data_IF_794109441853
#
_entry.id   IF_794109441853
#
_cell.length_a   1.000
_cell.length_b   1.000
_cell.length_c   1.000
_cell.angle_alpha   90.00
_cell.angle_beta   90.00
_cell.angle_gamma   90.00
#
_symmetry.space_group_name_H-M   'P 1'
#
loop_
_entity.id
_entity.type
_entity.pdbx_description
1 polymer ?
#
# COMPACT_ATOMS: atom_id res chain seq x y z
N UNK A 1 56.35 -24.76 -5.13
CA UNK A 1 54.83 -25.46 -5.66
C UNK A 1 54.46 -24.39 -6.38
N UNK A 2 54.55 -24.34 -7.71
CA UNK A 2 53.10 -23.30 -8.28
C UNK A 2 52.09 -23.46 -8.48
N UNK A 3 51.35 -22.41 -7.96
CA UNK A 3 49.68 -22.44 -9.02
C UNK A 3 49.09 -20.90 -8.61
N UNK A 4 49.85 -19.61 -9.54
CA UNK A 4 49.03 -18.46 -9.94
C UNK A 4 48.37 -19.05 -11.25
N UNK A 5 46.90 -19.00 -11.40
CA UNK A 5 46.43 -19.38 -12.55
C UNK A 5 45.26 -17.94 -12.98
N UNK A 6 46.31 -16.75 -13.43
CA UNK A 6 45.56 -16.09 -14.41
C UNK A 6 45.23 -16.72 -15.99
N UNK A 7 44.32 -16.54 -16.04
CA UNK A 7 44.28 -16.55 -18.16
C UNK A 7 42.87 -16.02 -18.53
N UNK A 8 42.87 -14.94 -19.66
CA UNK A 8 42.46 -13.88 -19.88
C UNK A 8 41.46 -13.29 -21.20
N UNK A 9 41.46 -12.27 -21.64
CA UNK A 9 40.45 -11.49 -22.36
C UNK A 9 40.68 -11.87 -23.86
N UNK A 10 39.27 -12.24 -24.37
CA UNK A 10 38.71 -11.76 -25.90
C UNK A 10 39.96 -11.92 -27.16
N UNK A 11 39.38 -12.44 -27.86
CA UNK A 11 39.79 -12.03 -29.62
C UNK A 11 38.69 -12.71 -30.45
N UNK A 12 37.80 -11.86 -31.22
CA UNK A 12 37.80 -11.80 -32.74
C UNK A 12 37.53 -13.04 -33.40
N UNK A 13 36.11 -12.60 -33.95
CA UNK A 13 35.76 -12.97 -35.60
C UNK A 13 35.08 -12.92 -36.35
N UNK A 14 35.01 -11.53 -36.69
CA UNK A 14 33.63 -11.23 -38.27
C UNK A 14 33.81 -12.11 -39.29
N UNK A 15 32.18 -12.57 -39.93
CA UNK A 15 32.44 -12.51 -41.42
C UNK A 15 30.92 -12.99 -41.67
N UNK A 16 30.61 -11.77 -42.22
CA UNK A 16 30.21 -11.55 -43.71
C UNK A 16 29.26 -12.35 -44.07
N UNK A 17 27.81 -11.42 -44.67
CA UNK A 17 27.06 -12.32 -45.25
C UNK A 17 27.48 -12.54 -46.45
N UNK A 18 26.98 -13.78 -47.09
CA UNK A 18 26.58 -14.53 -48.25
C UNK A 18 25.56 -14.86 -48.78
N UNK A 19 25.33 -14.09 -49.66
CA UNK A 19 23.35 -14.26 -50.52
C UNK A 19 23.84 -15.56 -51.21
N UNK A 20 22.76 -16.26 -51.20
CA UNK A 20 22.24 -17.66 -52.37
C UNK A 20 20.93 -16.89 -53.04
N UNK A 21 20.90 -16.57 -54.03
CA UNK A 21 19.10 -16.33 -54.53
C UNK A 21 19.37 -17.72 -55.21
N UNK A 22 17.86 -18.54 -54.58
CA UNK A 22 17.54 -19.24 -55.75
C UNK A 22 15.65 -19.23 -55.47
N UNK A 23 15.39 -18.87 -57.28
CA UNK A 23 14.61 -18.85 -57.72
C UNK A 23 13.62 -20.02 -58.02
N UNK A 24 12.14 -20.34 -57.49
CA UNK A 24 11.29 -21.47 -58.04
C UNK A 24 9.87 -20.46 -57.86
N UNK A 25 9.47 -20.60 -59.05
CA UNK A 25 7.68 -20.85 -59.10
C UNK A 25 6.49 -20.30 -58.50
N UNK A 26 6.13 -19.47 -59.29
CA UNK A 26 5.18 -18.60 -58.82
C UNK A 26 3.45 -19.85 -58.93
N UNK A 27 2.83 -19.99 -58.10
CA UNK A 27 2.23 -21.04 -58.59
C UNK A 27 0.72 -20.11 -57.79
N UNK A 28 -0.13 -19.19 -58.24
CA UNK A 28 -1.59 -19.08 -57.36
C UNK A 28 -2.37 -20.28 -57.22
N UNK A 29 -2.83 -20.00 -56.09
CA UNK A 29 -4.10 -20.64 -55.76
C UNK A 29 -4.69 -20.32 -54.88
N UNK A 30 -5.84 -19.52 -55.48
CA UNK A 30 -7.32 -20.02 -54.54
C UNK A 30 -7.04 -19.34 -52.87
N UNK A 31 -7.64 -18.68 -52.19
CA UNK A 31 -8.10 -18.17 -51.07
C UNK A 31 -9.08 -19.55 -50.33
N UNK A 32 -8.71 -19.99 -49.33
CA UNK A 32 -9.58 -20.06 -47.82
C UNK A 32 -8.69 -19.70 -46.51
N UNK A 33 -9.58 -18.59 -46.07
CA UNK A 33 -9.44 -18.71 -44.37
C UNK A 33 -10.09 -19.19 -43.81
N UNK A 34 -9.61 -20.69 -43.23
CA UNK A 34 -10.27 -21.86 -42.45
C UNK A 34 -9.82 -21.20 -40.93
N UNK A 35 -10.60 -20.06 -40.95
CA UNK A 35 -10.78 -19.66 -39.43
C UNK A 35 -11.53 -21.51 -38.40
N UNK A 36 -10.28 -21.79 -37.99
CA UNK A 36 -10.64 -22.59 -36.53
C UNK A 36 -11.64 -22.30 -36.05
N UNK A 37 -12.87 -22.17 -35.97
CA UNK A 37 -13.97 -22.20 -34.92
C UNK A 37 -13.53 -22.37 -33.37
N UNK A 38 -12.73 -21.88 -32.95
CA UNK A 38 -12.66 -21.99 -31.07
C UNK A 38 -14.07 -22.71 -30.85
N UNK A 39 -14.30 -23.75 -30.35
CA UNK A 39 -15.52 -23.78 -29.92
C UNK A 39 -15.90 -23.22 -28.53
N UNK A 40 -17.07 -22.69 -29.34
CA UNK A 40 -17.74 -21.84 -28.32
C UNK A 40 -18.33 -23.03 -27.20
N UNK A 41 -18.13 -22.41 -25.92
CA UNK A 41 -19.00 -23.37 -24.31
C UNK A 41 -20.21 -23.09 -24.49
N UNK A 42 -21.16 -23.92 -24.59
CA UNK A 42 -22.56 -23.67 -24.58
C UNK A 42 -22.91 -22.52 -23.51
N UNK A 43 -23.37 -21.43 -24.04
CA UNK A 43 -24.01 -20.41 -23.77
C UNK A 43 -25.06 -20.16 -23.23
N UNK A 44 -25.36 -19.95 -22.32
CA UNK A 44 -26.99 -20.05 -21.62
C UNK A 44 -27.76 -18.67 -21.75
N UNK A 45 -28.32 -18.49 -22.97
CA UNK A 45 -29.06 -17.08 -23.21
C UNK A 45 -29.81 -16.48 -22.34
N UNK A 46 -30.21 -16.89 -20.81
CA UNK A 46 -30.67 -16.74 -20.10
C UNK A 46 -29.80 -16.40 -18.78
N UNK A 47 -28.34 -16.56 -19.20
CA UNK A 47 -27.77 -16.32 -18.17
C UNK A 47 -27.90 -14.68 -18.19
N UNK A 48 -27.93 -14.33 -16.37
CA UNK A 48 -27.83 -12.81 -16.11
C UNK A 48 -26.33 -11.98 -16.19
N UNK A 49 -25.52 -12.84 -15.61
CA UNK A 49 -24.31 -12.59 -16.22
C UNK A 49 -23.95 -12.37 -17.86
N UNK A 50 -24.32 -13.55 -18.73
CA UNK A 50 -23.71 -13.09 -19.91
C UNK A 50 -24.85 -12.05 -20.41
N UNK A 51 -25.86 -12.07 -20.47
CA UNK A 51 -26.36 -10.69 -21.06
C UNK A 51 -25.90 -9.12 -20.42
N UNK A 52 -25.65 -8.94 -19.45
CA UNK A 52 -25.04 -7.56 -18.77
C UNK A 52 -23.71 -7.59 -19.32
N UNK A 53 -23.06 -9.22 -19.65
CA UNK A 53 -21.76 -8.68 -19.96
C UNK A 53 -21.57 -8.49 -21.54
N UNK A 54 -22.96 -8.48 -22.12
CA UNK A 54 -23.13 -8.30 -23.98
C UNK A 54 -23.37 -6.98 -23.53
N UNK A 55 -24.51 -6.55 -22.82
CA UNK A 55 -24.99 -4.90 -22.95
C UNK A 55 -23.71 -4.18 -22.66
N UNK A 56 -22.77 -4.60 -21.74
CA UNK A 56 -21.85 -3.75 -21.24
C UNK A 56 -20.87 -3.41 -22.46
N UNK A 57 -20.49 -4.52 -22.95
CA UNK A 57 -19.87 -4.80 -24.58
C UNK A 57 -20.12 -3.90 -25.65
N UNK A 58 -21.65 -4.30 -25.89
CA UNK A 58 -22.06 -3.20 -26.60
C UNK A 58 -22.25 -1.63 -26.45
N UNK A 59 -23.03 -1.45 -25.37
CA UNK A 59 -22.84 0.12 -24.83
C UNK A 59 -21.71 0.92 -24.44
N UNK A 60 -20.17 -0.03 -24.38
CA UNK A 60 -18.81 1.12 -24.03
C UNK A 60 -17.69 -0.48 -24.44
N UNK A 61 -17.15 -0.74 -25.40
CA UNK A 61 -16.34 -1.58 -25.13
C UNK A 61 -15.02 -1.39 -24.69
N UNK A 62 -14.40 0.37 -24.63
CA UNK A 62 -13.47 0.69 -23.99
C UNK A 62 -13.56 0.71 -22.40
N UNK A 63 -14.85 0.71 -21.53
CA UNK A 63 -15.14 0.66 -20.11
C UNK A 63 -14.55 -0.97 -19.84
N UNK A 64 -14.13 -1.86 -20.98
CA UNK A 64 -14.49 -3.28 -20.03
C UNK A 64 -12.76 -2.85 -19.84
N UNK A 65 -12.01 -2.57 -21.18
CA UNK A 65 -10.30 -2.45 -20.82
C UNK A 65 -10.06 -1.19 -19.76
N UNK A 66 -10.87 -0.44 -19.98
CA UNK A 66 -10.36 1.03 -18.98
C UNK A 66 -10.83 1.37 -18.12
N UNK A 67 -10.20 1.09 -16.72
CA UNK A 67 -10.30 1.12 -15.08
C UNK A 67 -11.57 2.50 -15.14
N UNK A 68 -12.67 2.27 -15.07
CA UNK A 68 -13.19 3.54 -14.23
C UNK A 68 -12.32 4.07 -12.60
N UNK A 69 -11.40 4.79 -13.37
CA UNK A 69 -10.50 4.94 -12.13
C UNK A 69 -11.66 6.47 -11.05
N UNK A 70 -12.18 6.17 -10.10
CA UNK A 70 -12.82 7.52 -9.12
C UNK A 70 -11.39 7.73 -8.54
N UNK A 71 -11.00 8.63 -8.82
CA UNK A 71 -10.26 9.35 -8.15
C UNK A 71 -9.82 9.50 -6.45
N UNK A 72 -11.49 9.30 -6.33
CA UNK A 72 -11.37 9.25 -4.96
C UNK A 72 -11.70 8.13 -3.84
N UNK A 73 -11.69 6.92 -4.77
CA UNK A 73 -11.40 5.61 -4.32
C UNK A 73 -9.98 4.98 -4.09
N UNK A 74 -9.53 4.14 -3.36
CA UNK A 74 -8.12 3.60 -3.27
C UNK A 74 -8.43 2.43 -4.33
N UNK A 75 -7.10 2.00 -5.30
CA UNK A 75 -7.56 1.39 -6.25
C UNK A 75 -7.81 -0.26 -5.63
N UNK A 76 -7.60 -1.16 -4.61
CA UNK A 76 -8.14 -2.09 -3.75
C UNK A 76 -9.30 -1.98 -3.34
N UNK A 77 -9.90 -1.01 -3.48
CA UNK A 77 -12.03 -1.31 -2.81
C UNK A 77 -12.48 -1.38 -4.31
N UNK A 78 -11.94 -0.42 -5.12
CA UNK A 78 -12.34 -0.94 -6.86
C UNK A 78 -12.73 -2.09 -7.13
N UNK A 79 -11.38 -2.73 -6.47
CA UNK A 79 -11.54 -4.79 -6.92
C UNK A 79 -12.41 -5.08 -6.44
N UNK A 80 -12.97 -4.68 -5.62
CA UNK A 80 -14.47 -5.45 -4.91
C UNK A 80 -15.66 -4.84 -5.97
N UNK A 81 -15.63 -3.78 -6.03
CA UNK A 81 -16.58 -3.85 -7.19
C UNK A 81 -16.96 -4.36 -8.63
N UNK A 82 -15.16 -4.14 -9.36
CA UNK A 82 -15.22 -4.62 -10.06
C UNK A 82 -14.02 -5.58 -10.33
N UNK A 83 -14.46 -7.25 -9.91
CA UNK A 83 -12.82 -8.06 -10.64
C UNK A 83 -12.58 -7.75 -11.58
N UNK A 84 -11.70 -6.99 -12.01
CA UNK A 84 -11.24 -6.54 -13.51
C UNK A 84 -9.55 -7.51 -12.85
N UNK A 85 -9.49 -8.60 -12.50
CA UNK A 85 -7.81 -9.45 -13.04
C UNK A 85 -6.79 -8.45 -12.94
N UNK A 86 -6.66 -8.11 -11.95
CA UNK A 86 -5.22 -7.40 -12.00
C UNK A 86 -4.18 -8.17 -12.53
N UNK A 87 -3.68 -8.24 -13.85
CA UNK A 87 -3.66 -9.56 -15.09
C UNK A 87 -3.79 -10.76 -14.38
N UNK A 88 -4.46 -11.59 -14.47
CA UNK A 88 -4.27 -12.76 -14.78
C UNK A 88 -3.13 -13.48 -14.63
N UNK A 89 -2.65 -13.90 -14.30
CA UNK A 89 -1.28 -14.88 -13.66
C UNK A 89 -0.98 -15.37 -15.17
N UNK A 90 -2.19 -15.77 -15.53
CA UNK A 90 -1.91 -16.13 -17.26
C UNK A 90 -1.99 -15.48 -18.42
N UNK A 91 -2.45 -13.56 -18.19
CA UNK A 91 -2.26 -12.97 -18.67
C UNK A 91 -0.82 -12.11 -18.66
N UNK A 92 -0.16 -12.10 -17.56
CA UNK A 92 1.23 -11.72 -17.21
C UNK A 92 2.24 -12.18 -18.47
N UNK A 93 1.94 -13.76 -18.69
CA UNK A 93 2.14 -14.96 -19.60
C UNK A 93 2.46 -14.66 -20.69
N UNK A 94 0.69 -14.10 -21.33
CA UNK A 94 0.28 -14.67 -22.66
C UNK A 94 0.55 -13.68 -23.84
N UNK A 95 2.18 -13.30 -23.57
CA UNK A 95 2.80 -12.42 -24.69
C UNK A 95 3.66 -13.82 -25.41
N UNK A 96 3.80 -14.90 -25.64
CA UNK A 96 4.49 -15.67 -26.05
C UNK A 96 3.93 -16.33 -27.44
N UNK A 97 4.11 -16.73 -28.81
CA UNK A 97 4.09 -17.42 -29.50
C UNK A 97 5.19 -18.54 -29.82
N UNK A 98 3.99 -19.85 -30.19
CA UNK A 98 4.52 -21.38 -30.04
C UNK A 98 6.17 -21.71 -30.25
N UNK A 99 7.02 -20.75 -29.87
CA UNK A 99 8.71 -20.83 -30.28
C UNK A 99 9.23 -20.47 -28.86
N UNK A 100 9.27 -21.24 -27.49
CA UNK A 100 11.00 -20.72 -26.93
C UNK A 100 11.54 -21.34 -25.73
N UNK A 101 12.00 -22.31 -25.64
CA UNK A 101 12.76 -22.44 -24.71
C UNK A 101 13.28 -21.47 -23.35
N UNK A 102 12.09 -20.52 -23.01
CA UNK A 102 12.62 -19.95 -21.75
C UNK A 102 12.44 -20.54 -20.27
N UNK A 103 12.84 -20.32 -19.79
CA UNK A 103 12.52 -21.43 -18.60
C UNK A 103 11.32 -20.46 -18.09
N UNK A 104 10.23 -20.82 -17.67
CA UNK A 104 9.05 -20.40 -17.41
C UNK A 104 9.68 -19.45 -15.61
N UNK A 105 9.08 -18.22 -15.80
CA UNK A 105 9.94 -17.62 -14.60
C UNK A 105 8.57 -18.35 -13.98
N UNK A 106 9.01 -18.23 -12.49
CA UNK A 106 8.21 -18.55 -11.42
C UNK A 106 7.18 -17.50 -11.01
N UNK A 107 5.66 -18.08 -10.68
CA UNK A 107 4.93 -16.47 -10.97
C UNK A 107 5.47 -15.75 -9.85
N UNK A 108 4.74 -14.42 -10.23
CA UNK A 108 5.55 -13.42 -8.41
C UNK A 108 5.36 -13.62 -7.83
N UNK A 109 5.35 -13.28 -6.59
CA UNK A 109 5.58 -13.42 -5.03
C UNK A 109 4.02 -12.47 -4.03
N UNK A 110 3.10 -12.32 -3.85
CA UNK A 110 2.17 -11.46 -3.23
C UNK A 110 2.87 -9.83 -3.35
N UNK A 111 3.44 -9.80 -2.53
CA UNK A 111 3.99 -8.21 -2.41
C UNK A 111 4.74 -7.90 -3.45
N UNK A 112 5.38 -8.48 -4.46
CA UNK A 112 5.78 -7.82 -6.05
C UNK A 112 4.09 -7.83 -6.77
N UNK A 113 3.40 -8.48 -6.14
CA UNK A 113 1.72 -8.24 -7.31
C UNK A 113 1.18 -6.88 -6.45
N UNK A 114 1.13 -6.52 -5.37
CA UNK A 114 0.75 -5.30 -4.78
C UNK A 114 1.92 -4.23 -5.24
N UNK A 115 3.27 -4.41 -4.91
CA UNK A 115 4.32 -3.28 -5.44
C UNK A 115 3.87 -2.93 -7.05
N UNK A 116 3.57 -3.82 -8.04
CA UNK A 116 3.22 -3.60 -9.16
C UNK A 116 1.81 -2.79 -9.32
N UNK A 117 0.85 -2.90 -8.30
CA UNK A 117 -0.20 -2.14 -8.26
C UNK A 117 -0.11 -0.92 -7.63
N UNK A 118 1.00 -0.74 -6.98
CA UNK A 118 1.61 0.69 -6.33
C UNK A 118 0.93 0.76 -4.85
N UNK A 119 0.99 -0.62 -4.51
CA UNK A 119 0.42 -0.47 -3.57
C UNK A 119 1.70 -0.71 -2.26
N UNK A 120 2.20 0.02 -1.26
CA UNK A 120 3.23 -0.40 -0.23
C UNK A 120 2.10 -0.79 1.15
N UNK A 121 2.24 -2.10 1.66
CA UNK A 121 1.65 -2.50 2.80
C UNK A 121 2.22 -2.56 4.17
N UNK A 122 2.33 -1.41 5.14
CA UNK A 122 2.74 -1.73 6.27
C UNK A 122 1.97 -2.01 7.54
N UNK A 123 2.17 -3.87 7.53
CA UNK A 123 1.49 -4.62 8.52
C UNK A 123 2.27 -4.97 9.95
N UNK A 124 3.13 -5.06 9.71
CA UNK A 124 4.37 -4.82 11.27
C UNK A 124 4.68 -3.59 12.04
N UNK A 125 5.13 -3.33 13.18
CA UNK A 125 5.95 -2.73 13.58
C UNK A 125 6.74 -2.36 12.88
N UNK A 126 7.33 -0.94 12.94
CA UNK A 126 8.23 -0.05 12.55
C UNK A 126 10.12 0.08 13.46
N UNK A 127 10.64 -1.21 12.38
CA UNK A 127 12.22 -1.73 13.31
C UNK A 127 12.88 -1.89 11.78
N UNK A 128 13.87 -0.94 11.87
CA UNK A 128 15.06 -1.09 10.68
C UNK A 128 14.98 -1.76 9.58
N UNK A 129 14.68 -3.21 9.36
CA UNK A 129 14.40 -4.04 8.09
C UNK A 129 13.24 -4.13 7.60
N UNK A 130 11.87 -3.41 8.15
CA UNK A 130 10.57 -2.96 7.79
C UNK A 130 10.71 -1.47 7.16
N UNK A 131 11.18 -0.31 7.63
CA UNK A 131 11.54 0.61 7.10
C UNK A 131 12.10 0.66 6.17
N UNK A 132 13.51 0.16 5.98
CA UNK A 132 14.56 -0.45 4.60
C UNK A 132 13.49 -0.93 3.66
N UNK A 133 12.89 -1.75 3.68
CA UNK A 133 12.28 -2.49 2.46
C UNK A 133 11.18 -1.13 2.14
N UNK A 134 10.11 -0.22 3.05
CA UNK A 134 9.28 0.72 2.75
C UNK A 134 10.02 1.95 1.73
N UNK A 135 11.02 2.31 2.43
CA UNK A 135 11.92 3.12 1.99
C UNK A 135 11.95 2.66 0.48
N UNK A 136 13.41 2.00 0.46
CA UNK A 136 13.14 1.34 -0.98
C UNK A 136 12.25 0.77 -2.42
N UNK A 137 11.18 0.73 -1.62
CA UNK A 137 9.80 0.40 -2.33
C UNK A 137 9.08 2.02 -2.70
N UNK A 138 9.10 2.89 -2.15
CA UNK A 138 8.78 3.91 -2.27
C UNK A 138 10.14 4.81 -2.99
N UNK A 139 10.99 4.43 -3.07
CA UNK A 139 12.01 4.96 -4.26
C UNK A 139 11.90 4.18 -5.35
N UNK A 140 11.84 3.05 -5.46
CA UNK A 140 11.12 2.25 -6.92
C UNK A 140 10.55 2.43 -7.39
N UNK A 141 8.90 2.92 -6.47
CA UNK A 141 7.42 3.78 -7.29
C UNK A 141 8.21 4.59 -8.00
N UNK A 142 8.75 5.68 -7.46
CA UNK A 142 9.12 7.15 -7.74
C UNK A 142 10.06 6.92 -9.08
N UNK A 143 11.17 6.07 -8.93
CA UNK A 143 11.51 5.74 -10.55
C UNK A 143 10.72 5.41 -11.76
N UNK A 144 9.88 4.12 -11.14
CA UNK A 144 9.25 3.51 -12.51
C UNK A 144 8.13 4.79 -12.78
N UNK A 145 7.51 5.56 -11.94
CA UNK A 145 6.66 6.64 -12.60
C UNK A 145 6.57 7.36 -11.67
N UNK A 146 7.28 8.51 -11.64
CA UNK A 146 7.00 9.52 -10.39
C UNK A 146 5.78 10.76 -10.51
N UNK A 147 4.36 10.63 -11.41
CA UNK A 147 3.54 11.20 -11.97
C UNK A 147 2.49 9.85 -11.08
N UNK A 148 1.92 8.61 -11.18
CA UNK A 148 0.75 8.42 -10.89
C UNK A 148 1.18 7.78 -8.70
N UNK A 149 0.11 7.98 -8.63
CA UNK A 149 0.10 7.82 -7.03
C UNK A 149 0.30 6.33 -6.38
N UNK A 150 1.16 6.34 -5.17
CA UNK A 150 1.09 5.77 -4.50
C UNK A 150 0.00 5.32 -3.26
N UNK A 151 -0.06 4.30 -3.16
CA UNK A 151 -0.79 3.95 -2.04
C UNK A 151 -0.40 2.96 -0.61
N UNK A 152 -0.39 3.65 0.24
CA UNK A 152 -0.12 3.24 1.75
C UNK A 152 -1.03 2.95 2.78
N UNK A 153 -1.09 1.34 2.58
CA UNK A 153 -2.07 1.17 3.31
C UNK A 153 -1.08 0.28 5.00
N UNK A 154 -2.15 0.99 5.85
CA UNK A 154 -1.58 0.97 7.53
C UNK A 154 -1.98 0.41 8.04
N UNK A 155 -1.39 -0.37 8.59
CA UNK A 155 -1.82 -1.62 10.10
C UNK A 155 -0.70 -2.24 10.69
N UNK A 156 -0.33 -0.84 11.76
CA UNK A 156 0.64 -0.73 12.47
C UNK A 156 1.13 -0.10 13.56
N UNK A 157 1.40 -1.05 14.89
CA UNK A 157 1.40 -0.22 16.10
C UNK A 157 2.43 1.14 16.04
N UNK A 158 3.65 1.07 15.27
CA UNK A 158 4.42 1.84 14.65
C UNK A 158 5.95 1.45 15.67
N UNK A 159 6.33 1.74 16.66
CA UNK A 159 7.87 1.66 17.01
C UNK A 159 7.75 0.82 18.58
N UNK A 160 6.34 0.25 18.36
CA UNK A 160 5.91 -0.39 19.94
C UNK A 160 5.24 -1.70 19.12
N UNK A 161 5.41 -2.77 20.15
CA UNK A 161 4.54 -4.25 19.57
C UNK A 161 3.11 -4.10 20.70
N UNK A 162 2.23 -4.77 20.66
CA UNK A 162 0.84 -5.27 21.71
C UNK A 162 1.34 -5.42 22.98
N UNK A 163 2.44 -5.98 23.08
CA UNK A 163 3.08 -6.04 24.18
C UNK A 163 2.99 -5.23 25.03
N UNK A 164 3.47 -3.71 24.62
CA UNK A 164 3.86 -2.36 24.97
C UNK A 164 5.46 -2.53 24.78
N UNK A 165 6.40 -3.54 24.65
CA UNK A 165 7.69 -3.43 24.25
C UNK A 165 7.93 -2.32 23.31
N UNK A 166 8.87 -1.61 23.29
CA UNK A 166 9.59 -0.91 21.96
C UNK A 166 10.65 -1.59 21.43
N UNK A 167 10.42 -1.91 20.00
CA UNK A 167 11.07 -2.92 18.94
C UNK A 167 11.49 -1.60 17.79
N UNK A 168 11.44 -0.60 17.36
CA UNK A 168 12.35 0.38 17.20
C UNK A 168 12.55 1.59 17.42
N UNK A 169 13.61 2.67 17.15
CA UNK A 169 13.85 3.86 16.93
C UNK A 169 12.67 4.55 16.99
N UNK A 170 12.20 5.87 17.41
CA UNK A 170 11.71 6.71 16.72
C UNK A 170 11.99 7.20 15.41
N UNK A 171 13.75 7.35 14.73
CA UNK A 171 13.95 7.47 13.83
C UNK A 171 13.35 6.53 12.78
N UNK A 172 13.25 5.36 12.72
CA UNK A 172 12.36 4.64 12.12
C UNK A 172 10.91 5.23 11.48
N UNK A 173 10.74 5.76 11.86
CA UNK A 173 9.17 6.38 11.59
C UNK A 173 9.23 7.79 10.92
N UNK A 174 10.14 8.31 10.93
CA UNK A 174 10.92 9.73 10.94
C UNK A 174 11.58 9.42 9.22
N UNK A 175 12.08 8.12 9.46
CA UNK A 175 12.71 7.84 8.19
C UNK A 175 11.60 8.05 7.10
N UNK A 176 10.61 7.20 7.18
CA UNK A 176 9.87 6.52 6.36
C UNK A 176 8.88 8.76 5.98
N UNK A 177 8.46 8.96 6.78
CA UNK A 177 7.99 10.33 6.81
C UNK A 177 8.83 11.23 5.64
N UNK A 178 9.88 11.31 5.97
CA UNK A 178 11.39 11.99 5.05
C UNK A 178 11.03 11.86 3.66
N UNK A 179 11.05 10.28 3.79
CA UNK A 179 11.04 9.56 2.33
C UNK A 179 9.81 9.75 1.28
N UNK A 180 8.53 9.64 2.21
CA UNK A 180 7.15 10.51 1.72
C UNK A 180 7.08 11.46 1.58
N UNK A 181 7.48 12.54 2.03
CA UNK A 181 8.02 14.10 2.26
C UNK A 181 8.99 14.53 0.47
N UNK A 182 9.77 13.77 0.44
CA UNK A 182 10.50 13.48 -0.85
C UNK A 182 10.13 13.43 -1.92
N UNK A 183 9.03 12.41 -2.49
CA UNK A 183 8.84 12.08 -3.04
C UNK A 183 7.83 13.30 -3.80
N UNK A 184 7.77 13.11 -5.65
CA UNK A 184 7.16 13.88 -6.54
C UNK A 184 5.44 13.41 -6.33
N UNK A 185 5.32 11.74 -6.02
CA UNK A 185 4.09 11.15 -6.17
C UNK A 185 3.49 11.78 -5.31
N UNK A 186 1.88 11.53 -5.44
CA UNK A 186 0.72 11.75 -4.71
C UNK A 186 1.08 10.58 -3.95
N UNK A 187 0.54 11.07 -2.21
CA UNK A 187 0.59 9.41 -1.82
C UNK A 187 -0.66 9.70 -1.08
N UNK A 188 -1.25 8.37 -1.32
CA UNK A 188 -2.85 8.06 -0.43
C UNK A 188 -2.50 6.89 0.46
N UNK A 189 -2.84 7.31 1.84
CA UNK A 189 -2.88 6.69 3.35
C UNK A 189 -3.99 6.09 3.13
N UNK A 190 -3.97 4.78 4.08
CA UNK A 190 -4.94 4.21 3.89
C UNK A 190 -4.80 3.41 5.50
N UNK A 191 -5.90 3.25 6.58
CA UNK A 191 -5.55 2.43 7.73
C UNK A 191 -6.84 1.49 7.31
N UNK A 192 -5.60 0.31 8.11
CA UNK A 192 -6.81 -0.54 8.13
C UNK A 192 -6.12 -1.68 8.81
N UNK A 193 -6.90 -0.82 10.03
CA UNK A 193 -6.88 -2.01 11.34
C UNK A 193 -6.42 -1.07 12.73
N UNK A 194 -4.94 -0.79 12.28
CA UNK A 194 -4.39 0.27 13.92
C UNK A 194 -3.39 0.81 13.09
N UNK A 195 -3.37 2.58 13.44
CA UNK A 195 -2.40 3.17 13.08
C UNK A 195 -1.56 4.13 14.15
N UNK A 196 -1.02 3.38 15.03
CA UNK A 196 -0.45 3.96 16.76
C UNK A 196 0.94 4.67 16.20
N UNK A 197 0.81 5.97 17.41
CA UNK A 197 2.03 6.39 17.50
C UNK A 197 2.54 6.94 16.22
N UNK A 198 4.19 6.62 15.61
CA UNK A 198 4.68 6.66 14.75
C UNK A 198 3.78 6.46 13.39
N UNK A 199 2.80 5.67 13.05
CA UNK A 199 2.21 4.85 11.97
C UNK A 199 0.82 5.85 11.84
N UNK A 200 0.39 6.50 13.34
CA UNK A 200 0.05 7.68 13.02
C UNK A 200 -0.06 9.15 12.41
N UNK A 201 1.36 9.38 12.99
CA UNK A 201 1.89 10.21 11.79
C UNK A 201 2.11 9.95 10.16
N UNK A 202 2.22 9.17 10.00
CA UNK A 202 2.52 8.54 8.70
C UNK A 202 0.68 8.39 8.30
N UNK A 203 0.03 7.66 8.33
CA UNK A 203 -1.13 8.24 8.24
C UNK A 203 -1.36 9.92 7.87
N UNK A 204 -1.48 10.34 9.14
CA UNK A 204 -1.41 11.48 8.87
C UNK A 204 -1.16 12.73 7.60
N UNK A 205 0.25 12.52 7.64
CA UNK A 205 1.33 12.79 6.57
C UNK A 205 1.15 12.40 4.91
N UNK A 206 -0.15 11.73 4.73
CA UNK A 206 -0.55 11.01 3.14
C UNK A 206 -1.19 12.66 2.69
N UNK A 207 -1.24 12.88 1.21
CA UNK A 207 -1.73 14.17 0.59
C UNK A 207 -2.90 14.23 1.03
N UNK A 208 -3.53 15.22 1.62
CA UNK A 208 -4.47 16.10 2.02
C UNK A 208 -5.69 15.76 1.50
N UNK A 209 -6.76 15.18 1.71
CA UNK A 209 -7.81 15.18 0.70
C UNK A 209 -7.42 13.70 0.31
N UNK A 210 -6.86 13.06 0.22
CA UNK A 210 -6.44 11.72 0.37
C UNK A 210 -5.87 10.70 1.32
N UNK A 211 -6.14 10.60 2.34
CA UNK A 211 -5.79 10.37 3.71
C UNK A 211 -7.24 9.82 4.13
N UNK A 212 -7.01 8.16 4.13
CA UNK A 212 -8.52 7.30 4.63
C UNK A 212 -8.28 5.94 5.69
N UNK A 213 -9.65 5.88 6.32
CA UNK A 213 -9.31 4.86 7.57
C UNK A 213 -10.49 3.87 7.32
N UNK A 214 -10.53 2.80 7.29
CA UNK A 214 -11.58 1.94 7.46
C UNK A 214 -12.40 2.43 8.79
N UNK A 215 -13.76 1.80 8.85
CA UNK A 215 -14.61 2.30 9.88
C UNK A 215 -14.35 2.03 11.07
N UNK A 216 -13.55 0.91 11.43
CA UNK A 216 -13.57 -0.30 12.41
C UNK A 216 -12.01 0.06 12.81
N UNK A 217 -11.03 0.91 12.01
CA UNK A 217 -9.91 1.19 11.70
C UNK A 217 -9.55 1.93 13.10
N UNK A 218 -8.63 1.79 14.14
CA UNK A 218 -8.16 2.81 15.27
C UNK A 218 -6.78 3.85 15.02
N UNK A 219 -6.72 4.72 15.14
CA UNK A 219 -6.49 5.74 15.03
C UNK A 219 -5.69 6.10 16.43
N UNK A 220 -4.43 5.86 17.14
CA UNK A 220 -3.75 6.35 18.47
C UNK A 220 -2.67 7.15 18.53
N UNK A 221 -2.56 8.48 18.99
CA UNK A 221 -1.66 9.40 19.27
C UNK A 221 -1.22 8.90 20.60
N UNK A 222 0.19 8.84 20.45
CA UNK A 222 0.93 8.15 22.02
C UNK A 222 2.19 8.78 22.07
N UNK A 223 2.82 9.29 23.00
CA UNK A 223 4.40 9.30 23.44
C UNK A 223 5.46 8.62 23.07
N UNK A 224 6.15 8.93 22.54
CA UNK A 224 7.65 8.45 22.10
C UNK A 224 7.65 7.86 24.10
N UNK A 225 8.46 6.53 23.72
CA UNK A 225 8.72 5.54 25.22
C UNK A 225 10.50 5.64 25.40
N UNK A 226 10.75 6.40 26.65
CA UNK A 226 12.20 5.66 26.54
C UNK A 226 12.77 4.48 26.32
N UNK A 227 13.47 3.67 25.76
CA UNK A 227 13.61 2.29 25.84
C UNK A 227 14.22 1.88 27.35
N UNK A 228 14.03 1.12 27.64
CA UNK A 228 13.97 0.04 29.39
C UNK A 228 16.09 0.73 29.37
N UNK A 229 16.27 1.44 30.22
CA UNK A 229 17.55 1.67 30.17
C UNK A 229 17.79 0.04 31.53
N UNK A 230 18.68 -0.57 31.22
CA UNK A 230 19.37 -1.94 32.27
C UNK A 230 19.89 -0.83 33.59
N UNK A 231 20.53 -1.34 34.04
CA UNK A 231 21.36 -0.73 35.14
C UNK A 231 22.59 0.08 33.84
N UNK A 232 22.11 1.64 33.68
CA UNK A 232 22.65 2.66 32.99
C UNK A 232 23.78 3.84 33.29
N UNK A 233 24.84 4.27 33.40
CA UNK A 233 25.68 5.42 33.97
C UNK A 233 24.55 6.43 33.87
N UNK A 234 24.41 7.16 35.19
CA UNK A 234 23.34 8.50 35.25
C UNK A 234 23.33 9.35 34.04
N UNK A 235 24.45 9.86 33.60
CA UNK A 235 25.16 10.71 32.69
C UNK A 235 24.68 10.23 31.22
N UNK A 236 24.14 8.63 31.39
CA UNK A 236 23.69 8.00 29.59
C UNK A 236 22.03 8.16 30.03
N UNK A 237 21.75 8.12 31.20
CA UNK A 237 20.41 8.07 31.49
C UNK A 237 19.95 9.58 31.09
N UNK A 238 20.40 10.54 31.32
CA UNK A 238 19.72 11.83 31.18
C UNK A 238 19.86 12.69 29.44
N UNK A 239 21.21 11.69 28.98
CA UNK A 239 21.13 11.89 27.69
C UNK A 239 19.78 11.51 27.01
N UNK A 240 19.62 9.89 27.34
CA UNK A 240 18.77 9.15 26.35
C UNK A 240 17.22 9.69 26.36
N UNK A 241 17.28 10.83 27.60
CA UNK A 241 16.09 11.28 27.96
C UNK A 241 15.72 12.50 27.21
N UNK A 242 16.79 13.40 27.16
CA UNK A 242 16.78 14.46 26.82
C UNK A 242 16.81 13.89 24.56
N UNK A 243 16.80 13.26 24.50
CA UNK A 243 16.90 12.81 23.42
C UNK A 243 14.87 12.68 22.49
N UNK A 244 14.62 11.69 23.68
CA UNK A 244 13.61 11.06 23.53
C UNK A 244 12.54 12.36 23.90
N UNK A 245 12.80 13.41 24.34
CA UNK A 245 12.33 14.71 24.37
C UNK A 245 11.91 15.48 23.06
N UNK A 246 13.25 15.33 22.61
CA UNK A 246 13.53 16.15 21.09
C UNK A 246 12.65 15.39 20.18
N UNK A 247 13.08 13.95 20.11
CA UNK A 247 11.80 13.48 19.46
C UNK A 247 10.18 13.59 19.29
N UNK A 248 9.50 13.29 20.55
CA UNK A 248 8.23 13.97 21.31
C UNK A 248 8.18 15.33 20.50
N UNK A 249 8.72 16.44 20.75
CA UNK A 249 8.29 18.05 20.20
C UNK A 249 8.73 17.68 18.61
N UNK A 250 9.41 17.30 18.23
CA UNK A 250 9.66 16.77 16.48
C UNK A 250 8.19 15.94 16.42
N UNK A 251 7.63 15.09 17.22
CA UNK A 251 6.08 14.72 16.77
C UNK A 251 4.94 15.26 16.71
N UNK A 252 5.23 15.99 18.22
CA UNK A 252 4.05 17.19 18.42
C UNK A 252 4.23 18.05 16.75
N UNK A 253 5.32 18.95 16.57
CA UNK A 253 5.17 19.26 15.68
C UNK A 253 4.51 18.98 14.27
N UNK A 254 4.85 17.99 13.93
CA UNK A 254 4.48 17.09 12.65
C UNK A 254 3.42 16.36 12.66
N UNK A 255 2.34 16.28 14.01
CA UNK A 255 1.57 15.79 13.97
C UNK A 255 0.69 17.38 13.94
N UNK A 256 0.79 18.01 14.42
CA UNK A 256 0.14 19.65 15.09
C UNK A 256 -0.34 20.04 12.88
N UNK A 257 0.89 20.32 12.41
CA UNK A 257 0.92 20.28 10.84
C UNK A 257 -0.06 19.30 9.81
N UNK A 258 0.30 18.17 10.07
CA UNK A 258 -0.90 17.69 9.02
C UNK A 258 -1.91 17.51 9.66
N UNK A 259 -2.30 17.71 11.07
CA UNK A 259 -4.25 17.67 11.56
C UNK A 259 -4.63 18.91 11.79
N UNK A 260 -3.73 19.83 11.47
CA UNK A 260 -4.68 21.35 11.22
C UNK A 260 -4.73 22.09 12.75
N UNK A 261 -3.99 21.55 13.99
CA UNK A 261 -4.08 21.41 15.47
C UNK A 261 -3.36 22.49 15.68
N UNK A 262 -3.08 23.24 16.86
CA UNK A 262 -2.26 23.58 17.61
C UNK A 262 -1.15 23.00 18.10
N UNK A 263 0.00 23.12 18.21
CA UNK A 263 1.07 22.11 19.05
C UNK A 263 0.49 22.14 20.76
N UNK A 264 -0.11 23.13 20.92
CA UNK A 264 -0.25 23.01 22.26
C UNK A 264 -1.80 21.82 22.67
N UNK A 265 -2.45 21.99 21.31
CA UNK A 265 -3.46 20.94 21.41
C UNK A 265 -3.25 19.45 21.53
N UNK A 266 -1.98 19.19 20.30
CA UNK A 266 -1.79 17.82 19.98
C UNK A 266 -0.74 17.34 21.29
N UNK A 267 0.11 18.03 21.87
CA UNK A 267 1.03 18.11 22.99
C UNK A 267 0.06 17.61 24.63
N UNK A 268 -1.51 18.72 24.62
CA UNK A 268 -1.88 18.04 25.67
C UNK A 268 -2.47 16.64 25.43
N UNK A 269 -2.72 16.40 24.52
CA UNK A 269 -3.82 14.64 24.13
C UNK A 269 -2.52 13.94 23.98
N UNK A 270 -1.41 14.20 23.52
CA UNK A 270 -0.47 13.37 23.60
C UNK A 270 0.21 12.72 24.80
N UNK A 271 0.04 13.52 26.08
CA UNK A 271 0.48 13.34 27.71
C UNK A 271 -0.08 11.91 27.74
N UNK A 272 -0.80 11.54 27.36
CA UNK A 272 -1.81 10.24 27.51
C UNK A 272 -2.09 9.49 26.51
N UNK A 273 -2.21 7.52 26.12
CA UNK A 273 -2.71 7.18 24.83
C UNK A 273 -4.36 7.95 24.30
N UNK A 274 -4.08 8.39 23.36
CA UNK A 274 -5.71 8.95 22.85
C UNK A 274 -5.50 7.92 21.80
N UNK A 275 -6.95 7.28 21.68
CA UNK A 275 -7.54 6.37 21.08
C UNK A 275 -8.62 7.35 20.10
N UNK A 276 -8.57 6.97 18.91
CA UNK A 276 -9.12 7.87 17.75
C UNK A 276 -10.16 6.66 17.33
N UNK A 277 -11.44 6.28 17.62
CA UNK A 277 -12.03 5.86 16.17
C UNK A 277 -12.09 6.99 14.55
N UNK A 278 -12.76 5.99 13.96
CA UNK A 278 -12.40 6.49 12.26
C UNK A 278 -13.32 7.88 12.17
N UNK A 279 -14.26 8.53 13.18
CA UNK A 279 -15.39 9.56 13.43
C UNK A 279 -14.18 10.63 13.74
N UNK A 280 -13.72 10.17 15.02
CA UNK A 280 -12.77 10.94 15.99
C UNK A 280 -12.01 11.44 15.22
N UNK A 281 -11.09 10.57 14.41
CA UNK A 281 -9.91 10.73 13.61
C UNK A 281 -10.31 11.63 12.69
N UNK A 282 -11.13 11.75 11.81
CA UNK A 282 -11.56 12.63 10.78
C UNK A 282 -11.91 13.74 11.35
N UNK A 283 -12.68 13.95 12.56
CA UNK A 283 -12.83 15.33 13.11
C UNK A 283 -11.21 15.92 14.00
N UNK A 284 -10.48 14.73 14.29
CA UNK A 284 -9.36 15.41 14.66
C UNK A 284 -8.48 16.13 13.55
N UNK A 285 -8.69 15.69 12.40
CA UNK A 285 -7.79 16.37 10.93
C UNK A 285 -6.59 14.84 10.60
N UNK A 286 -6.68 13.76 11.34
CA UNK A 286 -5.81 12.80 11.09
C UNK A 286 -6.37 11.84 10.02
N UNK A 287 -7.40 11.89 9.20
CA UNK A 287 -8.17 11.68 8.15
C UNK A 287 -8.92 12.55 7.31
N UNK A 288 -9.05 12.30 5.83
CA UNK A 288 -10.18 12.81 5.29
C UNK A 288 -11.55 12.37 4.90
N UNK A 289 -11.41 11.10 4.64
CA UNK A 289 -12.21 10.26 4.35
C UNK A 289 -12.44 8.96 5.07
N UNK A 290 -13.91 8.59 5.26
CA UNK A 290 -13.93 7.17 5.77
C UNK A 290 -14.30 6.10 5.03
N UNK A 291 -13.94 5.24 4.64
CA UNK A 291 -14.10 4.03 3.55
C UNK A 291 -15.52 2.95 3.83
N UNK A 292 -16.47 3.66 3.60
CA UNK A 292 -17.54 2.98 3.48
C UNK A 292 -18.15 2.03 2.46
N UNK A 293 -18.50 0.78 2.90
CA UNK A 293 -19.30 -0.13 2.10
C UNK A 293 -20.24 -1.19 2.32
N UNK A 294 -21.41 0.28 2.73
CA UNK A 294 -22.85 -0.91 3.08
C UNK A 294 -22.78 -1.06 4.51
N UNK A 295 -21.41 -0.93 5.27
CA UNK A 295 -21.40 -0.69 6.57
C UNK A 295 -21.94 0.01 7.84
N UNK A 296 -22.39 1.37 6.94
CA UNK A 296 -23.45 2.26 7.65
C UNK A 296 -24.75 1.93 8.22
N UNK A 297 -25.28 0.74 7.36
CA UNK A 297 -26.86 0.33 8.34
C UNK A 297 -26.18 -0.41 9.48
N UNK A 298 -25.50 -1.35 8.89
CA UNK A 298 -24.94 -2.15 10.40
C UNK A 298 -24.35 -1.30 11.32
N UNK A 299 -23.61 -0.38 11.35
CA UNK A 299 -23.25 0.38 12.43
C UNK A 299 -24.59 2.01 13.25
N UNK A 300 -25.13 1.91 11.97
CA UNK A 300 -26.67 2.68 12.67
C UNK A 300 -27.29 1.59 13.43
N UNK A 301 -27.26 0.52 13.10
CA UNK A 301 -28.07 -0.44 13.99
C UNK A 301 -27.15 -0.90 15.79
N UNK A 302 -26.10 -0.68 15.64
CA UNK A 302 -25.37 -0.89 16.40
C UNK A 302 -25.80 0.44 17.94
N UNK A 303 -26.19 0.01 18.89
CA UNK A 303 -26.16 0.89 19.72
C UNK A 303 -24.93 1.52 20.33
N UNK A 304 -24.70 3.14 20.33
CA UNK A 304 -23.45 3.36 21.04
C UNK A 304 -22.85 2.68 22.03
N UNK A 305 -21.68 3.06 22.34
CA UNK A 305 -21.00 2.33 23.80
C UNK A 305 -22.06 2.80 25.04
N UNK A 306 -21.85 4.40 25.09
CA UNK A 306 -22.92 5.03 26.44
C UNK A 306 -24.06 4.48 26.47
N UNK A 307 -24.92 3.77 25.04
CA UNK A 307 -26.09 3.65 25.29
C UNK A 307 -25.86 2.07 26.39
N UNK A 308 -24.91 0.86 25.59
CA UNK A 308 -24.56 -0.41 25.95
C UNK A 308 -24.47 0.17 27.72
N UNK A 309 -23.92 0.94 28.03
CA UNK A 309 -23.08 1.44 29.88
C UNK A 309 -24.12 1.62 30.07
N UNK A 310 -25.30 2.60 30.07
CA UNK A 310 -26.28 3.00 30.48
C UNK A 310 -27.36 1.61 30.61
N UNK A 311 -27.53 1.04 29.37
CA UNK A 311 -28.46 -0.52 29.62
C UNK A 311 -27.51 -1.55 30.70
N UNK A 312 -26.18 -1.98 30.92
CA UNK A 312 -26.13 -2.17 32.09
C UNK A 312 -25.98 -1.73 33.19
N UNK A 313 -26.61 -0.63 33.46
CA UNK A 313 -26.31 -0.02 34.66
C UNK A 313 -24.76 0.81 35.10
N UNK A 314 -24.36 0.53 34.09
CA UNK A 314 -23.07 1.69 34.68
C UNK A 314 -22.45 2.98 34.32
N UNK A 315 -22.86 3.63 35.83
CA UNK A 315 -22.68 4.86 35.76
C UNK A 315 -21.41 5.48 35.32
N UNK A 316 -21.67 6.57 34.62
CA UNK A 316 -20.65 7.68 33.83
C UNK A 316 -20.34 8.23 35.46
N UNK A 317 -18.78 7.89 36.00
CA UNK A 317 -18.83 9.32 37.12
C UNK A 317 -18.33 10.33 36.17
N UNK A 318 -18.86 10.76 36.43
CA UNK A 318 -18.77 12.93 36.06
C UNK A 318 -16.97 12.73 36.13
N UNK A 319 -16.24 13.37 35.21
CA UNK A 319 -15.00 13.36 36.15
C UNK A 319 -15.24 14.99 36.61
N UNK A 320 -14.64 15.06 37.81
CA UNK A 320 -13.94 16.32 38.82
C UNK A 320 -12.69 16.29 37.90
#
# INVERSE_FOLDING_TARGET
MANCLRMPMASSLCCSSSASAAHFSKRRSSGATNCSKIPMPPINPKDPFLSRLASLAATSPDTLLSRPKNPDTPPFLDVFDSPTLMATPAQVERSVSYNEHRPRRPPPDLPSLLLHGRIVYIGMPLVPAVTELIVAELMYLQWMDPKEPIYLYINSTGTTRDDGETVGMETEGFAIYDAMMQLKNEIHTVAVGAAIGHACLLLSAGSKGKRFMMPHAKAMIQQPRVPSSGLMPASDVLIRAKEVIINRDVLVKLLAKHTGNSEETVANVMKRPFYMDSTRAKEFGVIDKILWRGQEKIMADAAPPEEWDKNAGIKVLDSM
#
